data_IF_231162557934
#
_entry.id   IF_231162557934
#
_cell.length_a   1.000
_cell.length_b   1.000
_cell.length_c   1.000
_cell.angle_alpha   90.00
_cell.angle_beta   90.00
_cell.angle_gamma   90.00
#
_symmetry.space_group_name_H-M   'P 1'
#
loop_
_entity.id
_entity.type
_entity.pdbx_description
1 polymer ?
#
# COMPACT_ATOMS: atom_id res chain seq x y z
N UNK A 1 19.88 -4.23 -15.11
CA UNK A 1 18.47 -4.00 -14.29
C UNK A 1 18.70 -4.82 -12.63
N UNK A 2 19.42 -4.06 -11.67
CA UNK A 2 19.38 -3.96 -10.59
C UNK A 2 17.92 -3.59 -9.89
N UNK A 3 17.17 -4.47 -9.24
CA UNK A 3 16.25 -4.31 -8.90
C UNK A 3 16.40 -3.48 -7.63
N UNK A 4 16.23 -1.96 -7.25
CA UNK A 4 16.50 -0.94 -6.03
C UNK A 4 16.10 -1.49 -4.42
N UNK A 5 17.00 -1.97 -3.98
CA UNK A 5 16.92 -2.65 -2.44
C UNK A 5 15.70 -1.65 -1.39
N UNK A 6 15.57 -0.51 -1.63
CA UNK A 6 15.42 0.17 -0.92
C UNK A 6 14.01 1.66 -1.64
N UNK A 7 13.25 1.69 -2.26
CA UNK A 7 12.99 2.80 -3.02
C UNK A 7 11.53 3.06 -2.04
N UNK A 8 11.57 4.64 -1.68
CA UNK A 8 10.77 5.37 -1.09
C UNK A 8 10.13 6.68 -1.80
N UNK A 9 8.93 7.10 -1.96
CA UNK A 9 8.74 8.00 -2.42
C UNK A 9 7.55 8.81 -1.71
N UNK A 10 8.17 10.61 -1.72
CA UNK A 10 7.55 11.46 -0.76
C UNK A 10 7.20 12.98 -1.15
N UNK A 11 5.94 13.09 -0.94
CA UNK A 11 5.20 14.71 -1.03
C UNK A 11 5.94 15.27 -0.42
N UNK A 12 6.15 16.55 -0.77
CA UNK A 12 6.37 17.79 0.17
C UNK A 12 5.36 18.10 0.76
N UNK A 13 6.02 18.79 2.01
CA UNK A 13 4.31 19.60 2.86
C UNK A 13 3.55 20.57 1.99
N UNK A 14 4.04 21.41 0.90
CA UNK A 14 3.43 21.82 0.14
C UNK A 14 2.71 21.46 -1.13
N UNK A 15 3.14 20.33 -1.56
CA UNK A 15 2.88 19.64 -2.68
C UNK A 15 3.60 19.25 -4.06
N UNK A 16 3.98 20.57 -3.93
CA UNK A 16 4.92 21.07 -5.23
C UNK A 16 6.17 20.09 -5.74
N UNK A 17 6.63 19.53 -4.94
CA UNK A 17 7.72 18.13 -5.64
C UNK A 17 7.44 16.79 -4.69
N UNK A 18 7.41 15.94 -5.53
CA UNK A 18 7.42 14.32 -5.52
C UNK A 18 9.01 14.12 -5.55
N UNK A 19 9.48 13.55 -4.37
CA UNK A 19 11.15 12.94 -4.04
C UNK A 19 11.22 11.98 -3.98
N UNK A 20 12.37 11.52 -4.85
CA UNK A 20 12.61 9.67 -4.54
C UNK A 20 13.81 9.70 -3.69
N UNK A 21 13.68 8.41 -2.66
CA UNK A 21 15.08 8.32 -1.98
C UNK A 21 16.00 6.96 -2.42
N UNK A 22 17.07 7.24 -2.88
CA UNK A 22 17.92 6.41 -4.03
C UNK A 22 19.15 6.69 -3.60
N UNK A 23 19.93 5.71 -3.49
CA UNK A 23 21.46 5.93 -2.89
C UNK A 23 21.72 7.00 -2.12
N UNK A 24 21.29 6.84 -0.52
CA UNK A 24 21.53 7.78 0.12
C UNK A 24 20.90 8.98 -0.06
N UNK A 25 20.71 9.73 -0.52
CA UNK A 25 20.35 10.94 -1.24
C UNK A 25 18.41 11.05 -1.59
N UNK A 26 17.62 12.10 -1.42
CA UNK A 26 16.55 12.22 -2.40
C UNK A 26 16.84 12.95 -3.15
N UNK A 27 16.24 12.70 -4.52
CA UNK A 27 15.77 13.47 -5.75
C UNK A 27 14.79 13.73 -6.07
N UNK A 28 14.22 15.05 -6.44
CA UNK A 28 13.31 15.50 -7.10
C UNK A 28 12.73 14.52 -8.31
N UNK A 29 11.85 14.47 -8.23
CA UNK A 29 11.54 12.91 -9.55
C UNK A 29 10.27 13.67 -10.65
N UNK A 30 9.42 14.72 -9.80
CA UNK A 30 8.72 15.48 -10.17
C UNK A 30 7.73 16.66 -9.24
N UNK A 31 6.43 16.48 -9.86
CA UNK A 31 5.54 17.70 -8.72
C UNK A 31 5.02 19.15 -9.42
N UNK A 32 3.58 19.85 -9.60
CA UNK A 32 3.10 19.47 -8.13
C UNK A 32 2.23 18.32 -8.08
N UNK A 33 2.02 17.47 -6.96
CA UNK A 33 0.75 16.15 -7.16
C UNK A 33 -0.23 16.03 -5.89
N UNK A 34 -1.03 16.00 -6.04
CA UNK A 34 -2.53 15.53 -4.24
C UNK A 34 -2.09 14.56 -3.33
N UNK A 35 -1.55 12.95 -4.13
CA UNK A 35 -1.86 11.92 -3.76
C UNK A 35 -0.92 10.88 -4.47
N UNK A 36 0.06 10.16 -3.44
CA UNK A 36 0.78 9.15 -4.54
C UNK A 36 0.48 7.72 -4.08
N UNK A 37 0.10 6.88 -5.24
CA UNK A 37 0.05 5.46 -4.60
C UNK A 37 1.02 4.91 -5.71
N UNK A 38 1.84 3.72 -4.75
CA UNK A 38 3.08 3.37 -4.64
C UNK A 38 2.37 0.98 -4.35
N UNK A 39 3.52 0.34 -5.68
CA UNK A 39 3.55 -1.13 -5.64
C UNK A 39 4.30 -1.48 -6.57
N UNK A 40 3.84 -2.63 -6.42
CA UNK A 40 4.96 -3.46 -8.11
C UNK A 40 4.90 -3.05 -9.18
N UNK A 41 4.11 -2.65 -9.25
CA UNK A 41 4.12 -1.64 -11.17
C UNK A 41 4.37 -0.57 -11.11
N UNK A 42 4.85 0.22 -9.75
CA UNK A 42 5.59 1.31 -9.98
C UNK A 42 4.90 2.87 -9.16
N UNK A 43 5.15 3.73 -9.17
CA UNK A 43 4.28 5.04 -9.02
C UNK A 43 3.01 5.89 -9.83
N UNK A 44 2.23 6.06 -9.12
CA UNK A 44 1.21 7.16 -9.71
C UNK A 44 1.50 8.03 -8.97
N UNK A 45 0.79 9.35 -9.47
CA UNK A 45 0.44 10.38 -8.37
C UNK A 45 -0.97 11.15 -8.99
N UNK A 46 -2.03 11.73 -8.07
CA UNK A 46 -2.92 12.22 -9.15
C UNK A 46 -2.47 14.37 -8.98
N UNK A 47 -2.99 14.74 -10.00
CA UNK A 47 -2.27 16.35 -10.75
C UNK A 47 -3.45 16.76 -9.62
N UNK A 48 -2.89 18.49 -8.57
CA UNK A 48 -3.75 19.20 -8.19
C UNK A 48 -4.76 19.76 -8.64
N UNK A 49 -5.68 20.17 -8.45
CA UNK A 49 -7.26 21.17 -9.01
C UNK A 49 -8.33 20.17 -10.11
N UNK A 50 -7.65 18.70 -10.16
CA UNK A 50 -8.21 18.25 -11.44
C UNK A 50 -8.22 16.63 -11.46
N UNK A 51 -7.30 15.98 -10.20
CA UNK A 51 -7.45 14.20 -9.95
C UNK A 51 -6.70 13.51 -11.22
N UNK A 52 -6.78 13.87 -12.08
CA UNK A 52 -5.52 13.39 -12.99
C UNK A 52 -4.81 12.53 -12.80
N UNK A 53 -4.55 11.43 -13.16
CA UNK A 53 -4.06 9.97 -12.73
C UNK A 53 -2.36 10.13 -13.56
N UNK A 54 -1.42 10.54 -13.25
CA UNK A 54 -0.11 10.32 -14.20
C UNK A 54 0.77 8.97 -13.37
N UNK A 55 1.62 8.46 -14.32
CA UNK A 55 2.33 7.59 -14.27
C UNK A 55 3.87 7.70 -13.75
N UNK A 56 4.70 7.47 -13.33
CA UNK A 56 5.80 7.66 -13.01
C UNK A 56 6.68 6.99 -14.38
N UNK A 57 7.38 7.43 -15.34
CA UNK A 57 8.59 6.49 -16.16
C UNK A 57 9.63 6.09 -15.33
N UNK A 58 9.83 5.81 -14.12
CA UNK A 58 11.22 5.56 -13.63
C UNK A 58 12.67 6.51 -13.96
N UNK A 59 12.37 7.83 -14.49
CA UNK A 59 13.53 9.10 -14.81
C UNK A 59 13.19 10.18 -14.52
N UNK A 60 13.41 10.96 -13.79
CA UNK A 60 13.47 12.60 -12.83
C UNK A 60 12.53 13.16 -14.23
N UNK A 61 11.41 13.66 -13.55
CA UNK A 61 11.02 14.84 -14.23
C UNK A 61 9.97 14.57 -15.36
N UNK A 62 10.04 12.69 -15.34
CA UNK A 62 9.07 12.17 -16.81
C UNK A 62 7.88 11.20 -16.44
N UNK A 63 7.03 11.98 -16.66
CA UNK A 63 5.82 11.42 -16.10
C UNK A 63 4.78 10.95 -17.37
N UNK A 64 4.09 10.32 -17.56
CA UNK A 64 2.87 9.90 -18.53
C UNK A 64 1.05 10.01 -17.55
N UNK A 65 0.55 11.18 -18.25
CA UNK A 65 -0.82 10.86 -18.13
C UNK A 65 -1.47 10.01 -18.35
N UNK A 66 -2.05 9.18 -17.72
CA UNK A 66 -2.18 7.85 -17.95
C UNK A 66 -3.90 7.56 -17.74
N UNK A 67 -4.87 8.55 -17.56
CA UNK A 67 -6.05 8.94 -17.38
C UNK A 67 -6.87 9.92 -16.30
N UNK A 68 -8.27 10.19 -16.06
CA UNK A 68 -8.96 11.43 -16.06
C UNK A 68 -8.66 10.68 -14.09
N UNK A 69 -9.46 11.62 -13.37
CA UNK A 69 -9.95 11.64 -11.27
C UNK A 69 -10.31 10.02 -11.37
N UNK A 70 -10.49 9.30 -10.18
CA UNK A 70 -10.70 8.38 -9.52
C UNK A 70 -10.53 8.98 -8.39
N UNK A 71 -12.06 7.48 -7.22
CA UNK A 71 -11.96 8.11 -6.34
C UNK A 71 -10.78 7.80 -5.23
N UNK A 72 -9.88 6.60 -6.02
CA UNK A 72 -8.83 5.76 -5.76
C UNK A 72 -8.02 5.00 -6.57
N UNK A 73 -6.69 4.62 -6.39
CA UNK A 73 -6.18 4.03 -7.32
C UNK A 73 -5.00 3.22 -6.27
N UNK A 74 -5.14 1.77 -7.34
CA UNK A 74 -4.18 0.81 -6.42
C UNK A 74 -3.53 0.17 -7.59
N UNK A 75 -1.98 -0.05 -6.86
CA UNK A 75 -0.69 -0.28 -7.39
C UNK A 75 -0.80 -1.88 -7.37
N UNK A 76 -0.94 -2.77 -8.27
CA UNK A 76 -0.12 -4.33 -7.53
C UNK A 76 0.97 -4.41 -8.94
N UNK A 77 1.18 -5.87 -8.68
CA UNK A 77 1.99 -6.18 -9.10
C UNK A 77 1.84 -6.54 -10.99
N UNK A 78 0.69 -6.34 -10.81
CA UNK A 78 0.08 -6.83 -12.08
C UNK A 78 -0.44 -5.51 -12.92
N UNK A 79 -0.30 -4.52 -12.26
CA UNK A 79 -1.44 -3.25 -13.14
C UNK A 79 -1.42 -2.15 -12.47
N UNK A 80 -2.35 -1.58 -12.88
CA UNK A 80 -2.67 -0.22 -12.27
C UNK A 80 -4.20 0.26 -12.00
N UNK A 81 -4.46 -0.10 -11.01
CA UNK A 81 -6.17 0.10 -11.26
C UNK A 81 -7.05 1.49 -10.47
N UNK A 82 -8.47 1.80 -10.80
CA UNK A 82 -8.83 2.88 -10.52
C UNK A 82 -10.11 2.72 -10.13
N UNK A 83 -10.59 3.21 -9.00
CA UNK A 83 -11.78 3.51 -9.07
C UNK A 83 -12.86 4.35 -9.21
N UNK A 84 -13.84 4.50 -9.96
CA UNK A 84 -14.13 5.98 -10.59
C UNK A 84 -14.32 6.79 -9.62
N UNK A 85 -14.74 8.11 -9.49
CA UNK A 85 -15.04 9.17 -9.31
C UNK A 85 -16.12 8.94 -8.00
N UNK A 86 -17.43 8.43 -9.03
CA UNK A 86 -18.68 7.98 -8.28
C UNK A 86 -18.72 6.40 -7.79
N UNK A 87 -17.39 5.85 -8.19
CA UNK A 87 -17.52 4.40 -7.62
C UNK A 87 -18.51 3.72 -8.09
N UNK A 88 -18.59 3.91 -9.25
CA UNK A 88 -19.47 2.63 -10.15
C UNK A 88 -19.11 1.92 -10.75
N UNK A 89 -17.47 1.68 -10.85
CA UNK A 89 -16.76 0.65 -11.27
C UNK A 89 -15.31 0.49 -11.08
N UNK A 90 -14.52 -0.25 -11.23
CA UNK A 90 -12.93 -0.54 -11.06
C UNK A 90 -12.56 -1.35 -12.78
N UNK A 91 -11.85 0.00 -13.01
CA UNK A 91 -11.24 -0.68 -14.22
C UNK A 91 -9.56 -0.42 -13.78
N UNK A 92 -9.43 -1.12 -14.82
CA UNK A 92 -7.77 -1.59 -15.37
C UNK A 92 -7.13 -0.74 -16.30
N UNK A 93 -5.93 -0.33 -16.02
CA UNK A 93 -4.68 0.61 -17.18
C UNK A 93 -4.85 -0.48 -18.04
N UNK A 94 -4.42 0.03 -19.80
CA UNK A 94 -4.15 -1.05 -20.20
C UNK A 94 -3.25 -0.79 -20.77
N UNK A 95 -1.92 0.05 -20.59
CA UNK A 95 -0.57 0.30 -21.16
C UNK A 95 -0.52 1.46 -22.35
N UNK A 96 -1.73 1.78 -22.37
CA UNK A 96 -1.79 3.19 -23.17
C UNK A 96 -2.44 4.50 -22.72
N UNK A 97 -1.89 5.48 -22.77
CA UNK A 97 -2.50 6.78 -22.35
C UNK A 97 -3.88 7.03 -22.65
N UNK A 98 -4.46 6.78 -21.34
CA UNK A 98 -6.19 7.42 -21.60
C UNK A 98 -7.07 5.99 -21.21
N UNK A 99 -6.18 4.99 -21.91
CA UNK A 99 -7.31 3.92 -21.91
C UNK A 99 -7.39 2.79 -20.99
N UNK A 100 -8.73 2.75 -20.82
CA UNK A 100 -8.71 2.03 -19.44
C UNK A 100 -10.42 0.64 -19.72
N UNK A 101 -9.53 -0.35 -19.04
CA UNK A 101 -10.88 -1.68 -19.47
C UNK A 101 -11.55 -1.70 -18.17
N UNK A 102 -12.91 -1.65 -17.76
CA UNK A 102 -13.47 -1.52 -17.01
C UNK A 102 -13.79 -3.18 -16.54
N UNK A 103 -13.02 -3.33 -15.16
CA UNK A 103 -13.36 -4.83 -14.37
C UNK A 103 -13.97 -5.47 -13.87
N UNK A 104 -14.53 -4.63 -13.42
CA UNK A 104 -15.74 -5.29 -11.94
C UNK A 104 -17.12 -3.64 -11.80
N UNK A 105 -17.88 -4.55 -11.52
CA UNK A 105 -19.19 -3.57 -10.97
C UNK A 105 -19.10 -2.54 -9.94
N UNK A 106 -19.69 -1.59 -9.19
CA UNK A 106 -19.56 -0.78 -8.39
C UNK A 106 -18.91 -1.24 -7.42
N UNK A 107 -18.26 -0.38 -6.23
CA UNK A 107 -17.28 -0.92 -5.12
C UNK A 107 -16.92 0.48 -3.69
N UNK A 108 -17.00 -0.01 -2.67
CA UNK A 108 -16.68 1.02 -1.88
C UNK A 108 -15.04 1.24 -1.65
N UNK A 109 -14.28 0.64 -1.70
CA UNK A 109 -12.90 0.79 -2.01
C UNK A 109 -12.22 -0.18 -2.45
N UNK A 110 -10.90 -0.11 -2.99
CA UNK A 110 -9.99 -0.88 -3.62
C UNK A 110 -8.69 -1.24 -3.28
N UNK A 111 -7.98 -2.51 -3.00
CA UNK A 111 -6.49 -2.09 -2.20
C UNK A 111 -5.63 -2.72 -3.10
N UNK A 112 -4.10 -3.06 -3.25
CA UNK A 112 -3.14 -3.03 -4.31
C UNK A 112 -2.06 -3.79 -3.38
N UNK A 113 -1.60 -4.80 -3.79
CA UNK A 113 -0.40 -4.89 -2.75
C UNK A 113 0.32 -6.28 -4.04
N UNK A 114 1.35 -7.27 -3.62
CA UNK A 114 1.91 -8.09 -4.76
C UNK A 114 1.08 -9.84 -5.14
N UNK A 115 0.19 -9.76 -3.95
CA UNK A 115 -1.15 -11.00 -4.20
C UNK A 115 -1.77 -10.38 -5.29
N UNK A 116 -2.57 -9.33 -5.15
CA UNK A 116 -3.52 -8.75 -6.07
C UNK A 116 -4.07 -7.37 -5.77
N UNK A 117 -5.46 -7.90 -6.39
CA UNK A 117 -5.73 -6.08 -6.56
C UNK A 117 -7.46 -7.09 -5.63
N UNK A 118 -7.56 -6.55 -3.92
CA UNK A 118 -9.10 -6.87 -3.68
C UNK A 118 -9.88 -5.56 -3.71
N UNK A 119 -11.18 -5.91 -3.72
CA UNK A 119 -12.36 -4.63 -3.45
C UNK A 119 -13.31 -5.02 -2.56
N UNK A 120 -13.72 -4.03 -1.41
CA UNK A 120 -15.29 -3.81 -0.72
C UNK A 120 -16.32 -3.86 -1.49
N UNK A 121 -17.44 -4.42 -1.41
CA UNK A 121 -18.78 -4.38 -1.70
C UNK A 121 -19.47 -3.09 -1.48
N UNK A 122 -19.90 -2.33 -2.28
CA UNK A 122 -20.75 -0.72 -1.99
C UNK A 122 -22.01 -0.69 -1.11
N UNK A 123 -22.40 -1.84 -0.32
CA UNK A 123 -23.39 -2.02 0.83
C UNK A 123 -23.16 -2.98 1.67
N UNK A 124 -22.63 -4.59 1.24
CA UNK A 124 -22.44 -5.43 2.71
C UNK A 124 -20.99 -5.21 2.96
N UNK A 125 -19.95 -4.49 2.64
CA UNK A 125 -18.75 -4.77 2.62
C UNK A 125 -17.73 -5.89 3.02
N UNK A 126 -18.40 -6.73 1.88
CA UNK A 126 -17.57 -7.82 1.63
C UNK A 126 -16.18 -7.80 0.57
N UNK A 127 -15.64 -8.69 0.79
CA UNK A 127 -13.86 -8.76 0.36
C UNK A 127 -14.16 -9.15 -0.63
N UNK A 128 -13.63 -8.87 -2.21
CA UNK A 128 -13.88 -9.58 -3.40
C UNK A 128 -12.27 -9.68 -3.81
N UNK A 129 -11.95 -10.72 -4.46
CA UNK A 129 -10.63 -10.68 -4.93
C UNK A 129 -10.86 -10.86 -6.42
N UNK A 130 -9.88 -9.67 -7.51
CA UNK A 130 -9.89 -9.57 -8.87
C UNK A 130 -8.89 -11.25 -9.69
N UNK A 131 -9.31 -12.14 -10.58
CA UNK A 131 -9.10 -13.28 -10.96
C UNK A 131 -8.17 -12.83 -12.34
N UNK A 132 -8.33 -11.77 -12.50
CA UNK A 132 -7.14 -11.50 -13.97
C UNK A 132 -8.13 -11.45 -15.00
N UNK A 133 -9.27 -11.62 -14.95
CA UNK A 133 -10.33 -11.39 -16.34
C UNK A 133 -11.46 -10.33 -15.95
N UNK A 134 -12.26 -9.53 -17.03
CA UNK A 134 -13.02 -8.45 -16.31
C UNK A 134 -14.34 -9.67 -15.83
N UNK A 135 -14.81 -8.51 -15.43
CA UNK A 135 -15.79 -9.41 -14.54
C UNK A 135 -16.15 -10.17 -13.67
N UNK A 136 -14.41 -10.98 -13.73
CA UNK A 136 -14.65 -11.82 -12.59
C UNK A 136 -13.97 -11.85 -11.30
N UNK A 137 -14.86 -11.67 -10.11
CA UNK A 137 -14.33 -11.70 -9.26
C UNK A 137 -14.76 -12.58 -8.38
N UNK A 138 -14.44 -13.16 -6.84
CA UNK A 138 -14.94 -14.18 -6.00
C UNK A 138 -14.47 -13.52 -4.75
N UNK A 139 -15.55 -13.63 -3.94
CA UNK A 139 -16.05 -13.60 -2.44
C UNK A 139 -14.88 -14.66 -1.95
N UNK A 140 -13.95 -13.14 -0.70
CA UNK A 140 -12.98 -13.89 -0.56
C UNK A 140 -13.18 -13.35 1.22
N UNK A 141 -14.11 -13.01 1.59
CA UNK A 141 -14.44 -12.35 3.20
C UNK A 141 -15.56 -11.11 3.28
N UNK A 142 -15.80 -11.50 4.98
CA UNK A 142 -16.76 -10.63 5.13
C UNK A 142 -16.34 -9.01 5.52
N UNK A 143 -17.19 -8.54 5.90
CA UNK A 143 -16.87 -6.70 5.71
C UNK A 143 -15.75 -6.48 7.09
N UNK A 144 -14.77 -6.01 6.62
CA UNK A 144 -13.78 -5.35 7.52
C UNK A 144 -13.74 -3.86 7.61
N UNK A 145 -13.05 -3.36 8.88
CA UNK A 145 -12.60 -1.65 8.73
C UNK A 145 -11.78 -0.81 7.65
N UNK A 146 -10.63 -2.04 7.47
CA UNK A 146 -9.67 -1.80 6.16
C UNK A 146 -9.13 -2.80 5.73
N UNK A 147 -8.29 -3.02 5.24
CA UNK A 147 -7.69 -4.44 4.41
C UNK A 147 -6.32 -3.74 3.85
N UNK A 148 -5.44 -4.90 4.10
CA UNK A 148 -3.73 -4.43 3.64
C UNK A 148 -3.72 -5.59 2.93
N UNK A 149 -2.79 -5.31 1.23
CA UNK A 149 -2.93 -6.29 0.66
C UNK A 149 -1.11 -6.76 0.32
N UNK A 150 -0.28 -8.06 1.18
CA UNK A 150 1.05 -7.76 0.67
C UNK A 150 1.53 -8.56 -0.20
N UNK A 151 2.61 -9.18 -0.07
CA UNK A 151 3.27 -9.95 -1.58
C UNK A 151 2.58 -11.27 -1.29
N UNK A 152 2.24 -12.10 -0.52
CA UNK A 152 2.15 -12.97 0.23
C UNK A 152 0.64 -13.44 0.21
N UNK A 153 -0.43 -12.19 0.78
CA UNK A 153 -1.43 -12.74 1.17
C UNK A 153 -2.02 -11.51 1.46
N UNK A 154 -4.01 -11.46 1.83
CA UNK A 154 -4.80 -9.95 2.42
C UNK A 154 -4.87 -10.28 3.72
N UNK A 155 -4.57 -9.13 4.50
CA UNK A 155 -4.88 -9.08 5.69
C UNK A 155 -6.13 -8.24 6.17
N UNK A 156 -7.03 -8.47 7.29
CA UNK A 156 -8.30 -7.58 7.37
C UNK A 156 -8.28 -7.05 8.71
N UNK A 157 -8.60 -5.86 9.62
CA UNK A 157 -9.00 -5.27 10.47
C UNK A 157 -10.28 -5.84 10.58
N UNK A 158 -10.80 -6.38 11.29
CA UNK A 158 -12.12 -6.55 12.12
C UNK A 158 -13.34 -5.38 12.46
N UNK A 159 -14.09 -5.37 11.93
CA UNK A 159 -15.22 -4.58 13.03
C UNK A 159 -15.71 -4.33 13.96
N UNK A 160 -15.61 -5.63 14.67
CA UNK A 160 -16.54 -6.59 15.86
C UNK A 160 -15.89 -5.58 16.99
N UNK A 161 -17.20 -5.24 17.93
CA UNK A 161 -16.84 -4.48 19.18
C UNK A 161 -16.57 -5.75 20.07
N UNK A 162 -16.23 -6.85 19.58
CA UNK A 162 -16.14 -7.69 20.84
C UNK A 162 -15.24 -9.03 20.48
N UNK A 163 -14.12 -8.34 20.34
CA UNK A 163 -12.59 -9.25 19.73
C UNK A 163 -12.15 -8.41 18.61
N UNK A 164 -12.03 -7.31 18.31
CA UNK A 164 -10.95 -6.83 17.37
C UNK A 164 -9.76 -7.33 16.94
N UNK A 165 -9.27 -7.49 16.47
CA UNK A 165 -8.30 -8.17 15.58
C UNK A 165 -7.99 -8.19 14.16
N UNK A 166 -6.81 -8.15 14.03
CA UNK A 166 -5.96 -8.48 12.34
C UNK A 166 -6.14 -9.70 12.05
N UNK A 167 -7.10 -10.36 11.11
CA UNK A 167 -6.71 -11.21 10.56
C UNK A 167 -6.12 -11.53 9.27
N UNK A 168 -5.35 -13.35 9.02
CA UNK A 168 -4.93 -13.08 7.43
C UNK A 168 -5.78 -14.01 6.98
N UNK A 169 -6.08 -13.81 5.27
CA UNK A 169 -7.00 -14.75 4.38
C UNK A 169 -6.07 -16.19 4.23
N UNK A 170 -6.98 -17.52 4.20
CA UNK A 170 -5.89 -18.50 4.23
C UNK A 170 -5.89 -19.26 2.77
N UNK A 171 -6.07 -18.06 2.30
CA UNK A 171 -5.95 -18.38 0.37
C UNK A 171 -7.23 -19.23 -0.14
N UNK A 172 -7.98 -19.49 0.84
CA UNK A 172 -9.50 -20.18 -0.11
C UNK A 172 -10.90 -19.71 0.62
N UNK A 173 -11.55 -19.99 -0.61
CA UNK A 173 -13.32 -19.82 0.06
C UNK A 173 -12.94 -18.45 0.78
N UNK A 174 -13.71 -18.26 2.28
CA UNK A 174 -13.92 -17.02 2.78
C UNK A 174 -13.18 -17.46 4.14
N UNK A 175 -11.84 -18.48 4.22
CA UNK A 175 -11.08 -18.85 5.19
C UNK A 175 -10.10 -17.81 5.61
N UNK A 176 -10.29 -17.46 7.22
CA UNK A 176 -9.70 -16.23 7.79
C UNK A 176 -8.61 -16.81 9.07
N UNK A 177 -7.90 -16.92 9.42
CA UNK A 177 -7.00 -16.98 10.36
C UNK A 177 -6.74 -15.41 11.13
N UNK A 178 -7.14 -15.49 12.49
CA UNK A 178 -6.98 -14.42 13.45
C UNK A 178 -5.16 -14.73 13.60
N UNK A 179 -4.73 -13.80 14.02
CA UNK A 179 -3.36 -13.40 13.71
C UNK A 179 -2.94 -12.33 14.59
N UNK A 180 -3.91 -11.69 15.18
CA UNK A 180 -3.35 -10.37 16.13
C UNK A 180 -4.44 -10.08 17.01
N UNK A 181 -4.20 -9.21 17.93
CA UNK A 181 -4.82 -7.93 18.74
C UNK A 181 -5.94 -7.47 17.87
N UNK A 182 -6.50 -6.29 18.99
CA UNK A 182 -7.33 -5.39 18.17
C UNK A 182 -5.64 -4.45 17.37
N UNK A 183 -5.87 -3.31 16.27
CA UNK A 183 -4.80 -2.84 16.04
C UNK A 183 -5.55 -1.12 15.01
N UNK A 184 -4.70 0.02 15.56
CA UNK A 184 -5.58 1.14 14.90
C UNK A 184 -5.61 1.08 13.51
N UNK A 185 -4.40 0.94 12.67
CA UNK A 185 -4.24 0.89 11.21
C UNK A 185 -3.35 -0.28 11.06
N UNK A 186 -3.90 -0.78 10.14
CA UNK A 186 -2.47 -2.06 9.37
C UNK A 186 -1.96 -1.38 7.69
N UNK A 187 -0.82 -1.70 7.16
CA UNK A 187 -0.40 -2.02 6.13
C UNK A 187 0.41 -2.71 5.52
N UNK A 188 0.15 -3.16 3.97
CA UNK A 188 0.89 -4.15 3.61
C UNK A 188 1.87 -3.69 2.15
N UNK A 189 3.03 -4.74 2.27
CA UNK A 189 3.98 -4.86 1.24
C UNK A 189 5.00 -5.80 1.14
N UNK A 190 5.63 -5.73 0.22
CA UNK A 190 6.83 -6.61 -0.16
C UNK A 190 7.32 -7.64 1.33
N UNK A 191 7.73 -6.63 2.62
CA UNK A 191 8.41 -7.00 3.76
C UNK A 191 7.18 -7.66 4.24
N UNK A 192 6.34 -7.50 4.54
CA UNK A 192 4.98 -8.35 4.86
C UNK A 192 3.90 -7.06 5.44
N UNK A 193 3.28 -7.38 6.83
CA UNK A 193 2.23 -6.82 6.99
C UNK A 193 2.54 -5.96 8.62
N UNK A 194 2.66 -4.76 8.67
CA UNK A 194 2.42 -3.89 9.77
C UNK A 194 1.19 -3.59 10.24
N UNK A 195 1.43 -3.18 11.70
CA UNK A 195 -0.01 -2.98 12.66
C UNK A 195 0.36 -1.29 13.58
N UNK A 196 0.02 -0.64 13.72
CA UNK A 196 0.04 0.52 14.78
C UNK A 196 -1.39 -0.55 15.93
N UNK A 197 -0.49 0.01 17.10
CA UNK A 197 -1.48 -0.30 18.60
C UNK A 197 -2.16 0.68 18.57
N UNK A 198 -4.10 0.79 18.80
CA UNK A 198 -4.45 1.96 18.60
C UNK A 198 -4.82 2.48 19.74
N UNK A 199 -3.91 2.12 21.13
CA UNK A 199 -3.74 3.35 22.09
C UNK A 199 -3.07 4.07 21.75
N UNK A 200 -1.27 3.41 22.10
CA UNK A 200 -0.08 4.09 22.05
C UNK A 200 0.55 4.79 20.39
N UNK A 201 -0.02 4.15 19.88
CA UNK A 201 0.53 4.52 18.17
C UNK A 201 1.78 3.36 17.92
N UNK A 202 2.15 2.47 18.81
CA UNK A 202 3.55 2.22 18.55
C UNK A 202 3.18 0.93 17.21
N UNK A 203 4.45 0.63 16.65
CA UNK A 203 4.61 0.19 15.46
C UNK A 203 4.72 -1.69 15.90
N UNK A 204 3.82 -2.55 15.02
CA UNK A 204 4.16 -3.90 15.26
C UNK A 204 4.57 -4.37 13.95
N UNK A 205 5.32 -5.28 13.60
CA UNK A 205 5.67 -5.53 12.29
C UNK A 205 5.05 -7.59 12.27
N UNK A 206 4.45 -7.89 11.29
CA UNK A 206 4.26 -9.11 11.25
C UNK A 206 4.61 -9.72 9.87
N UNK A 207 5.69 -11.00 10.20
CA UNK A 207 6.29 -11.40 8.65
C UNK A 207 5.83 -12.53 8.51
N UNK A 208 4.94 -13.20 7.19
CA UNK A 208 4.17 -14.89 7.74
C UNK A 208 5.75 -15.78 6.52
N UNK A 209 6.16 -16.71 7.74
CA UNK A 209 6.46 -17.83 6.67
C UNK A 209 6.04 -18.99 6.85
N UNK A 210 5.32 -19.50 5.64
CA UNK A 210 4.83 -20.81 5.60
C UNK A 210 5.29 -22.15 6.31
N UNK A 211 4.43 -22.96 6.37
CA UNK A 211 5.05 -24.43 7.41
C UNK A 211 5.89 -25.38 6.00
N UNK A 212 5.64 -24.88 4.78
CA UNK A 212 6.78 -25.44 3.59
C UNK A 212 7.32 -24.63 3.45
N UNK A 213 7.64 -23.25 3.71
CA UNK A 213 9.01 -22.77 3.87
C UNK A 213 9.79 -23.25 4.83
N UNK A 214 9.30 -22.86 6.28
CA UNK A 214 10.05 -23.15 7.50
C UNK A 214 9.40 -24.23 8.12
N UNK A 215 9.28 -25.70 8.07
CA UNK A 215 8.46 -26.28 9.27
C UNK A 215 8.45 -26.18 10.33
N UNK A 216 9.91 -25.26 11.05
CA UNK A 216 9.79 -25.09 12.37
C UNK A 216 9.70 -23.79 13.35
N UNK A 217 9.37 -22.85 12.32
CA UNK A 217 9.01 -21.45 12.89
C UNK A 217 7.12 -21.52 12.74
N UNK A 218 6.95 -20.77 13.89
CA UNK A 218 5.57 -20.40 13.93
C UNK A 218 5.43 -20.00 13.30
N UNK A 219 3.85 -19.81 12.72
CA UNK A 219 3.29 -18.99 11.68
C UNK A 219 3.07 -17.43 11.47
N UNK A 220 4.34 -16.68 11.73
CA UNK A 220 4.21 -15.48 11.83
C UNK A 220 4.36 -15.10 13.17
N UNK A 221 5.48 -14.17 13.65
CA UNK A 221 5.23 -13.65 15.33
C UNK A 221 5.03 -12.38 15.05
N UNK A 222 3.93 -11.47 15.75
CA UNK A 222 4.29 -10.04 16.12
C UNK A 222 5.57 -9.62 16.67
N UNK A 223 6.35 -8.70 15.96
CA UNK A 223 7.58 -8.04 16.77
C UNK A 223 7.07 -6.18 16.81
N UNK A 224 7.53 -6.07 17.51
CA UNK A 224 7.34 -4.27 17.84
C UNK A 224 8.70 -4.01 17.14
N UNK A 225 8.22 -3.28 16.08
CA UNK A 225 9.50 -2.74 15.03
C UNK A 225 9.48 -0.93 15.17
N UNK A 226 8.50 -0.33 16.22
CA UNK A 226 8.85 1.28 16.18
C UNK A 226 7.66 1.70 17.27
N UNK A 227 8.08 3.17 17.41
CA UNK A 227 6.96 3.99 17.89
C UNK A 227 6.50 3.96 17.00
N UNK A 228 5.23 5.47 17.52
CA UNK A 228 4.04 6.52 16.71
C UNK A 228 4.86 7.21 15.68
N UNK A 229 3.88 7.12 14.56
CA UNK A 229 4.07 7.78 13.41
C UNK A 229 2.83 8.18 12.69
N UNK A 230 3.11 9.48 11.84
CA UNK A 230 2.12 10.24 11.28
C UNK A 230 1.23 9.20 10.03
N UNK A 231 2.26 8.02 9.86
CA UNK A 231 1.74 7.47 8.20
C UNK A 231 2.88 6.61 8.50
N UNK A 232 2.75 5.50 7.83
CA UNK A 232 3.81 4.37 7.60
C UNK A 232 3.55 3.24 6.26
N UNK A 233 4.72 3.06 5.41
CA UNK A 233 4.17 2.47 3.94
C UNK A 233 5.85 1.34 3.99
N UNK A 234 4.97 0.55 3.77
CA UNK A 234 5.74 -1.39 3.74
C UNK A 234 6.27 -1.08 2.39
N UNK A 235 7.48 -1.40 2.15
CA UNK A 235 8.27 -1.80 1.07
C UNK A 235 8.70 -3.12 0.61
N UNK A 236 9.48 -3.35 -0.41
CA UNK A 236 10.05 -5.02 -0.42
C UNK A 236 10.48 -5.57 0.49
N UNK A 237 11.63 -4.06 1.08
CA UNK A 237 12.54 -5.24 2.13
C UNK A 237 12.42 -4.48 3.27
N UNK A 238 11.96 -3.61 3.14
CA UNK A 238 12.11 -2.31 4.84
C UNK A 238 11.14 -1.39 5.38
N UNK A 239 10.56 -1.09 6.10
CA UNK A 239 9.34 -0.15 6.17
C UNK A 239 9.58 1.20 6.31
N UNK A 240 9.14 2.55 6.05
CA UNK A 240 9.34 3.61 5.82
C UNK A 240 8.45 4.11 7.18
N UNK A 241 8.48 5.71 7.89
CA UNK A 241 8.09 5.99 8.81
C UNK A 241 7.87 7.18 8.66
N UNK A 242 6.80 8.17 8.79
CA UNK A 242 6.85 9.59 8.89
C UNK A 242 6.43 10.37 10.37
N UNK A 243 7.06 10.98 10.79
CA UNK A 243 7.19 11.00 12.00
C UNK A 243 6.52 12.03 12.51
N UNK A 244 5.67 12.28 13.29
CA UNK A 244 4.69 13.40 14.10
C UNK A 244 5.67 14.30 14.58
N UNK A 245 7.00 14.41 14.82
CA UNK A 245 8.21 15.20 15.32
C UNK A 245 9.22 15.44 15.18
N UNK A 246 9.52 16.41 14.94
CA UNK A 246 8.98 17.82 14.85
C UNK A 246 8.10 18.40 13.86
N UNK A 247 7.00 19.19 14.45
CA UNK A 247 6.20 19.79 13.10
C UNK A 247 6.89 20.12 11.53
N UNK A 248 6.77 19.34 10.65
CA UNK A 248 7.30 18.68 9.22
C UNK A 248 7.62 17.79 9.14
N UNK A 249 7.72 16.18 9.93
CA UNK A 249 7.85 15.00 9.97
C UNK A 249 8.94 14.67 8.81
N UNK A 250 9.92 13.81 9.93
CA UNK A 250 10.85 13.10 9.50
C UNK A 250 10.48 11.89 8.59
N UNK A 251 11.22 12.01 7.31
CA UNK A 251 10.95 10.68 7.08
C UNK A 251 12.24 9.39 7.47
N UNK A 252 11.98 8.06 8.04
CA UNK A 252 12.59 7.25 8.63
C UNK A 252 12.55 5.80 7.32
N UNK A 253 13.85 5.30 7.58
CA UNK A 253 13.67 3.92 8.02
C UNK A 253 14.24 2.71 8.79
N UNK A 254 13.12 2.17 8.71
CA UNK A 254 13.77 0.59 9.62
C UNK A 254 14.74 -0.12 9.09
N UNK A 255 15.82 0.05 10.21
CA UNK A 255 16.83 -1.00 10.14
C UNK A 255 17.44 -2.79 9.93
N UNK A 256 15.91 -3.25 10.55
CA UNK A 256 15.86 -4.51 10.15
C UNK A 256 15.80 -5.37 11.34
N UNK A 257 15.80 -4.27 12.56
CA UNK A 257 16.24 -4.75 14.06
C UNK A 257 15.81 -4.19 15.27
N UNK A 258 15.30 -5.07 16.34
CA UNK A 258 14.36 -4.11 17.12
C UNK A 258 13.83 -2.95 16.93
N UNK A 259 13.69 -2.12 17.25
CA UNK A 259 13.11 -0.52 17.47
C UNK A 259 14.35 0.34 16.52
N UNK A 260 15.10 0.05 15.99
CA UNK A 260 15.77 1.25 15.52
C UNK A 260 15.29 1.78 13.71
N UNK A 261 15.45 2.87 14.07
CA UNK A 261 15.14 3.62 12.73
C UNK A 261 16.66 4.81 12.53
N UNK A 262 16.97 4.70 11.28
CA UNK A 262 17.41 5.65 10.58
C UNK A 262 16.96 6.64 9.93
N UNK A 263 17.10 8.27 10.30
CA UNK A 263 16.33 9.33 9.59
C UNK A 263 16.98 9.31 8.16
N UNK A 264 16.21 9.28 7.31
CA UNK A 264 16.64 9.33 5.82
C UNK A 264 16.32 10.98 5.34
N UNK A 265 15.54 11.25 5.92
CA UNK A 265 14.99 12.60 5.45
C UNK A 265 13.94 13.09 6.23
N UNK A 266 13.15 14.18 4.69
CA UNK A 266 11.97 15.08 5.47
C UNK A 266 12.72 16.32 5.36
N UNK A 267 11.50 17.66 5.66
CA UNK A 267 9.70 17.40 6.05
C UNK A 267 9.08 16.65 4.86
N UNK A 268 7.97 15.54 4.71
CA UNK A 268 6.89 15.28 4.02
C UNK A 268 5.20 15.55 4.71
N UNK A 269 4.42 15.31 3.68
CA UNK A 269 3.02 15.19 3.45
C UNK A 269 2.67 13.94 3.78
N UNK A 270 3.55 13.57 2.93
CA UNK A 270 2.83 11.62 2.78
C UNK A 270 4.64 10.94 2.21
N UNK A 271 4.35 9.48 1.97
CA UNK A 271 4.87 8.18 1.39
C UNK A 271 4.60 7.46 1.24
N UNK A 272 4.84 6.71 0.07
CA UNK A 272 4.44 5.37 -0.61
C UNK A 272 5.79 4.98 -1.14
N UNK A 273 5.71 3.57 -0.55
CA UNK A 273 6.58 2.40 -1.40
C UNK A 273 6.04 1.86 -2.61
N UNK A 274 7.20 2.26 -3.66
CA UNK A 274 7.04 1.76 -4.45
C UNK A 274 8.06 0.95 -5.57
N UNK A 275 8.09 0.07 -6.69
CA UNK A 275 9.03 -0.19 -7.02
C UNK A 275 10.09 -0.03 -8.24
N UNK A 276 11.27 0.97 -8.18
CA UNK A 276 11.85 1.43 -9.08
C UNK A 276 12.90 0.47 -9.93
N UNK A 277 12.97 0.66 -10.79
CA UNK A 277 14.02 -0.16 -11.64
C UNK A 277 14.85 0.95 -12.81
N UNK A 278 16.55 0.93 -11.52
CA UNK A 278 17.52 1.47 -12.51
C UNK A 278 18.12 0.86 -14.48
N UNK A 279 17.62 1.59 -15.02
CA UNK A 279 18.06 1.30 -16.00
C UNK A 279 19.56 0.94 -16.37
#
# INVERSE_FOLDING_TARGET
MTRTEHSVFALSPDKNGVHHFHDGAWIRVGGPADRLFGGGGGLVATSPGGGDVHRYLNTPDTWERIGGPGATFAVTRGGIFGLAPDRSGVYAYTGSPGSWTRIGGPASEIYGGGWGLVATGPGSGDLFHYLGSPDTWVRIGEPGVTFAVTDESVYGLSANPVGGGVYRYDGQGTSWTRIGGPAGRIYGGGWGLAATDPVSGDLFGFQYVGPEDDPEISPGTWRQVGGPGAAFSVGYETIFGLSTNPVGGGVYRYDGQGTSWTRIGGPADSLTAALWWST
#
